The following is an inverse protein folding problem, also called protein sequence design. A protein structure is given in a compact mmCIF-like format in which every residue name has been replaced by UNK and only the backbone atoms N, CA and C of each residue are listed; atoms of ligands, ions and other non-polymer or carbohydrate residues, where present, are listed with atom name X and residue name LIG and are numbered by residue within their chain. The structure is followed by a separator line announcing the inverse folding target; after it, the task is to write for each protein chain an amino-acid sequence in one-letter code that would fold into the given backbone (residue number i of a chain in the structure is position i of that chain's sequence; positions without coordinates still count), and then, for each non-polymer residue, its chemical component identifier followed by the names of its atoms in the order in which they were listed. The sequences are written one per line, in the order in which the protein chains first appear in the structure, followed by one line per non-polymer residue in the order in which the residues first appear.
data_IF_954634897056
#
_entry.id   IF_954634897056
#
_cell.length_a   1.000
_cell.length_b   1.000
_cell.length_c   1.000
_cell.angle_alpha   90.00
_cell.angle_beta   90.00
_cell.angle_gamma   90.00
#
_symmetry.space_group_name_H-M   'P 1'
#
loop_
_entity.id
_entity.type
_entity.pdbx_description
1 polymer ?
#
# COMPACT_ATOMS: atom_id res chain seq x y z
N UNK A 1 2.54 -34.49 -11.32
CA UNK A 1 3.74 -33.81 -10.40
C UNK A 1 3.59 -33.55 -9.12
N UNK A 2 4.11 -34.34 -7.87
CA UNK A 2 3.49 -33.36 -6.55
C UNK A 2 4.39 -32.66 -6.37
N UNK A 3 4.49 -31.37 -6.35
CA UNK A 3 4.90 -30.36 -5.64
C UNK A 3 5.84 -30.92 -4.41
N UNK A 4 6.92 -30.65 -4.19
CA UNK A 4 7.14 -31.54 -2.63
C UNK A 4 6.55 -30.09 -1.42
N UNK A 5 6.36 -30.37 -0.46
CA UNK A 5 5.31 -29.86 0.81
C UNK A 5 6.17 -28.43 0.86
N UNK A 6 7.55 -28.58 1.15
CA UNK A 6 8.83 -27.51 1.65
C UNK A 6 8.72 -26.62 -0.14
N UNK A 7 8.31 -26.62 -1.23
CA UNK A 7 8.54 -25.87 -2.21
C UNK A 7 7.16 -25.02 -2.41
N UNK A 8 6.12 -25.60 -1.74
CA UNK A 8 4.62 -25.06 -1.44
C UNK A 8 5.31 -24.21 -0.55
N UNK A 9 6.03 -24.13 0.73
CA UNK A 9 5.63 -23.44 1.50
C UNK A 9 7.19 -22.52 1.42
N UNK A 10 7.86 -22.37 0.80
CA UNK A 10 8.75 -21.75 -0.09
C UNK A 10 8.50 -20.37 -0.72
N UNK A 11 7.63 -21.12 -1.75
CA UNK A 11 6.28 -20.54 -2.75
C UNK A 11 5.77 -19.19 -1.91
N UNK A 12 4.49 -19.75 -0.86
CA UNK A 12 4.03 -18.97 -0.01
C UNK A 12 4.91 -18.08 0.75
N UNK A 13 5.63 -18.20 1.32
CA UNK A 13 6.52 -17.35 1.81
C UNK A 13 7.33 -16.24 1.04
N UNK A 14 7.77 -16.51 0.45
CA UNK A 14 8.42 -16.18 -0.98
C UNK A 14 7.72 -14.37 -1.62
N UNK A 15 5.83 -15.28 -1.63
CA UNK A 15 4.94 -14.51 -1.81
C UNK A 15 4.59 -13.12 -0.84
N UNK A 16 4.48 -14.00 0.40
CA UNK A 16 4.20 -12.62 1.77
C UNK A 16 5.20 -11.79 1.13
N UNK A 17 7.07 -12.20 1.55
CA UNK A 17 7.84 -11.22 1.85
C UNK A 17 7.07 -10.38 0.70
N UNK A 18 7.55 -10.67 -0.95
CA UNK A 18 7.26 -9.93 -1.83
C UNK A 18 6.12 -8.66 -1.82
N UNK A 19 4.76 -9.48 -1.44
CA UNK A 19 3.77 -8.09 -0.65
C UNK A 19 3.95 -7.27 0.05
N UNK A 20 4.62 -7.60 1.25
CA UNK A 20 5.07 -7.04 2.31
C UNK A 20 6.33 -5.82 1.52
N UNK A 21 7.46 -6.22 0.80
CA UNK A 21 7.71 -5.16 0.00
C UNK A 21 7.32 -4.36 -0.76
N UNK A 22 6.11 -5.22 -1.55
CA UNK A 22 5.57 -4.31 -2.68
C UNK A 22 4.75 -3.01 -1.91
N UNK A 23 3.86 -3.75 -0.58
CA UNK A 23 3.40 -2.37 0.15
C UNK A 23 4.32 -1.46 0.65
N UNK A 24 5.62 -1.66 0.78
CA UNK A 24 6.71 -0.75 1.67
C UNK A 24 7.01 -0.05 0.35
N UNK A 25 7.29 -0.13 -0.64
CA UNK A 25 7.76 0.33 -1.58
C UNK A 25 6.22 1.50 -2.06
N UNK A 26 5.13 0.93 -2.38
CA UNK A 26 3.83 1.43 -2.97
C UNK A 26 3.44 2.92 -1.48
N UNK A 27 4.34 2.61 -0.75
CA UNK A 27 4.18 3.42 0.86
C UNK A 27 5.43 4.51 0.46
N UNK A 28 6.14 4.43 -0.13
CA UNK A 28 7.82 5.10 -0.10
C UNK A 28 7.14 5.77 -1.49
N UNK A 29 6.73 5.29 -2.48
CA UNK A 29 6.22 6.17 -3.54
C UNK A 29 5.23 6.94 -3.52
N UNK A 30 4.10 6.72 -2.67
CA UNK A 30 3.16 7.61 -2.04
C UNK A 30 3.12 8.80 -1.64
N UNK A 31 4.60 8.39 -0.55
CA UNK A 31 4.73 9.51 0.03
C UNK A 31 5.60 10.78 -0.51
N UNK A 32 6.22 10.32 -1.32
CA UNK A 32 7.56 10.83 -2.21
C UNK A 32 6.86 11.59 -3.00
N UNK A 33 5.22 11.29 -3.42
CA UNK A 33 4.55 11.85 -4.69
C UNK A 33 3.91 13.06 -3.85
N UNK A 34 3.61 12.90 -2.50
CA UNK A 34 2.72 13.63 -1.65
C UNK A 34 3.78 14.98 -1.29
N UNK A 35 4.76 14.30 -1.04
CA UNK A 35 6.32 15.28 -0.34
C UNK A 35 6.05 16.94 -1.58
N UNK A 36 6.58 15.82 -2.88
CA UNK A 36 7.00 16.83 -4.29
C UNK A 36 6.14 17.80 -4.58
N UNK A 37 4.78 16.99 -4.45
CA UNK A 37 3.76 18.07 -4.94
C UNK A 37 3.39 19.12 -3.33
N UNK A 38 2.95 18.76 -2.41
CA UNK A 38 3.16 19.72 -1.52
C UNK A 38 4.46 20.65 -0.81
N UNK A 39 6.03 20.40 -1.72
CA UNK A 39 6.62 21.44 -1.67
C UNK A 39 6.33 22.31 -2.92
N UNK A 40 5.97 21.35 -3.98
CA UNK A 40 5.50 22.78 -5.11
C UNK A 40 4.65 23.45 -4.61
N UNK A 41 3.17 23.38 -4.20
CA UNK A 41 2.16 24.28 -4.02
C UNK A 41 3.13 25.18 -3.03
N UNK A 42 3.51 24.59 -2.07
CA UNK A 42 3.66 25.33 -0.80
C UNK A 42 4.80 26.39 -1.00
N UNK A 43 6.03 26.41 -1.75
CA UNK A 43 6.90 27.60 -2.54
C UNK A 43 6.08 28.06 -3.41
N UNK A 44 5.08 27.88 -4.17
CA UNK A 44 4.14 28.63 -4.86
C UNK A 44 3.46 29.67 -4.67
N UNK A 45 2.78 29.03 -3.20
CA UNK A 45 1.55 29.69 -2.72
C UNK A 45 2.40 30.86 -1.81
N UNK A 46 3.50 30.36 -1.16
CA UNK A 46 4.91 31.47 -0.23
C UNK A 46 5.29 32.61 -1.63
N UNK A 47 5.84 32.36 -3.05
CA UNK A 47 5.80 33.58 -3.44
C UNK A 47 4.71 34.06 -3.99
N UNK A 48 3.48 33.44 -4.21
CA UNK A 48 2.66 34.42 -4.39
C UNK A 48 1.66 35.19 -3.31
N UNK A 49 1.67 35.10 -2.38
CA UNK A 49 1.83 35.68 -0.72
C UNK A 49 2.48 36.82 -0.76
N UNK A 50 3.94 36.64 -0.75
CA UNK A 50 5.46 37.47 -1.09
C UNK A 50 4.77 38.37 -1.86
N UNK A 51 4.29 37.86 -2.94
CA UNK A 51 4.19 39.50 -3.99
C UNK A 51 2.92 39.85 -3.96
N UNK A 52 2.15 39.40 -3.29
CA UNK A 52 0.83 40.19 -3.32
C UNK A 52 1.19 41.25 -2.02
N UNK A 53 2.04 40.73 -0.82
CA UNK A 53 2.16 41.68 0.19
C UNK A 53 3.40 42.59 -0.22
N UNK A 54 4.09 42.41 -1.15
CA UNK A 54 4.92 43.57 -1.93
C UNK A 54 4.34 44.71 -2.52
N UNK A 55 3.46 43.74 -3.22
CA UNK A 55 2.44 44.96 -3.90
C UNK A 55 1.50 46.11 -3.20
N UNK A 56 0.64 45.72 -2.06
CA UNK A 56 0.54 45.85 -0.70
C UNK A 56 1.11 46.65 -0.19
N UNK A 57 2.14 47.09 0.22
CA UNK A 57 3.25 47.82 0.70
C UNK A 57 3.55 48.52 -0.37
N UNK A 58 4.23 48.13 -1.71
CA UNK A 58 4.33 49.74 -2.78
C UNK A 58 3.03 50.13 -3.18
N UNK A 59 2.06 49.68 -3.21
CA UNK A 59 0.69 50.75 -3.21
C UNK A 59 0.49 51.75 -1.82
N UNK A 60 0.47 50.83 -0.89
CA UNK A 60 0.34 51.80 0.37
C UNK A 60 1.34 52.86 0.50
N UNK A 61 2.97 52.95 -0.22
CA UNK A 61 3.73 53.73 0.14
C UNK A 61 3.35 54.88 -1.56
N UNK A 62 2.82 54.46 -2.40
CA UNK A 62 2.22 55.13 -3.85
C UNK A 62 1.36 56.06 -3.05
N UNK A 63 -0.03 55.60 -2.51
CA UNK A 63 -0.71 56.34 -1.49
C UNK A 63 0.08 57.15 -0.77
N UNK A 64 0.74 56.83 0.40
CA UNK A 64 1.16 58.01 0.78
C UNK A 64 2.14 59.02 0.37
N UNK A 65 2.86 58.78 -1.16
CA UNK A 65 3.47 59.99 -1.63
C UNK A 65 2.02 60.92 -2.16
N UNK A 66 1.51 60.79 -2.98
CA UNK A 66 0.00 60.61 -3.39
C UNK A 66 -0.60 61.77 -2.40
N UNK A 67 -0.82 61.38 -0.89
CA UNK A 67 -1.31 61.82 0.35
C UNK A 67 -0.62 62.97 0.75
N UNK A 68 0.88 63.08 1.38
CA UNK A 68 1.76 64.35 1.16
C UNK A 68 1.99 65.23 -0.11
N UNK A 69 2.00 64.68 -1.33
CA UNK A 69 2.05 65.66 -2.34
C UNK A 69 0.82 66.65 -2.18
N UNK A 70 -0.70 66.05 -2.26
CA UNK A 70 -1.46 67.15 -2.15
C UNK A 70 -1.67 67.71 -0.99
N UNK A 71 -1.16 67.13 0.42
CA UNK A 71 -1.34 68.23 2.05
C UNK A 71 -0.39 69.37 1.20
N UNK A 72 1.45 69.20 0.89
CA UNK A 72 2.08 69.41 0.48
C UNK A 72 2.67 70.78 -0.51
N UNK A 73 1.83 70.39 -1.77
CA UNK A 73 2.53 70.98 -3.00
C UNK A 73 2.18 72.70 -2.98
N UNK A 74 1.19 73.25 -2.44
CA UNK A 74 0.74 74.41 -1.84
C UNK A 74 1.70 75.16 -0.81
N UNK A 75 2.39 74.33 -0.06
CA UNK A 75 3.31 75.02 1.12
C UNK A 75 4.45 74.96 -0.11
N UNK A 76 4.95 74.02 -0.25
CA UNK A 76 6.57 74.26 -0.81
C UNK A 76 6.72 74.33 -2.51
N UNK A 77 5.43 74.58 -3.06
CA UNK A 77 5.48 74.98 -4.32
C UNK A 77 5.76 73.42 -5.32
N UNK A 78 4.76 73.66 -6.33
CA UNK A 78 4.91 72.82 -7.22
C UNK A 78 5.95 71.96 -7.69
N UNK A 79 6.85 72.62 -8.44
CA UNK A 79 8.27 72.26 -8.53
C UNK A 79 8.88 71.37 -7.52
N UNK A 80 9.15 71.95 -6.00
CA UNK A 80 9.40 70.87 -5.17
C UNK A 80 8.52 69.85 -4.27
N UNK A 81 7.24 69.86 -4.73
CA UNK A 81 6.30 68.72 -4.44
C UNK A 81 6.46 67.77 -5.81
N UNK A 82 6.85 67.99 -7.23
CA UNK A 82 7.01 67.39 -8.12
C UNK A 82 8.26 66.35 -7.92
N UNK A 83 9.59 66.73 -7.57
CA UNK A 83 10.47 65.92 -7.26
C UNK A 83 10.57 65.22 -6.10
N UNK A 84 9.88 65.68 -4.75
CA UNK A 84 9.73 65.34 -3.58
C UNK A 84 8.79 63.78 -3.48
N UNK A 85 7.76 64.16 -4.30
CA UNK A 85 6.74 63.32 -4.15
C UNK A 85 5.98 62.74 -5.02
N UNK A 86 6.16 62.90 -6.09
CA UNK A 86 5.77 62.62 -7.86
C UNK A 86 6.67 61.57 -8.48
N UNK A 87 7.91 62.21 -8.56
CA UNK A 87 8.81 60.75 -8.86
C UNK A 87 9.50 59.62 -8.29
N UNK A 88 9.04 59.55 -6.68
CA UNK A 88 9.14 58.19 -5.70
C UNK A 88 7.53 57.65 -6.22
N UNK A 89 6.89 58.20 -6.76
CA UNK A 89 5.43 57.67 -6.80
C UNK A 89 5.56 57.07 -8.05
N UNK A 90 5.98 57.34 -9.06
CA UNK A 90 6.64 56.73 -10.71
C UNK A 90 6.94 55.61 -10.15
N UNK A 91 8.05 55.36 -8.88
CA UNK A 91 8.71 54.42 -9.15
C UNK A 91 7.94 53.19 -8.47
N UNK A 92 7.33 53.64 -7.50
CA UNK A 92 6.60 52.80 -6.77
C UNK A 92 5.62 52.38 -8.01
N UNK A 93 5.35 52.91 -8.76
CA UNK A 93 4.66 52.19 -10.05
C UNK A 93 4.92 51.48 -10.78
N UNK A 94 6.06 51.93 -11.27
CA UNK A 94 7.17 50.84 -11.91
C UNK A 94 7.73 50.31 -11.59
N UNK A 95 7.70 49.84 -9.41
CA UNK A 95 8.05 48.30 -9.21
C UNK A 95 6.26 47.94 -9.25
N UNK A 96 4.82 48.35 -9.03
CA UNK A 96 3.87 47.59 -9.13
C UNK A 96 3.98 47.04 -10.17
N UNK A 97 4.16 47.42 -11.10
CA UNK A 97 4.20 47.00 -12.73
C UNK A 97 4.63 45.17 -12.79
N UNK A 98 6.18 45.75 -12.15
CA UNK A 98 7.01 44.53 -12.05
C UNK A 98 6.64 43.30 -11.38
N UNK A 99 6.05 43.82 -10.52
CA UNK A 99 5.63 42.27 -9.18
C UNK A 99 4.23 41.71 -10.24
N UNK A 100 3.00 42.72 -10.83
CA UNK A 100 2.33 42.65 -11.26
C UNK A 100 2.69 41.02 -12.45
N UNK A 101 3.54 41.63 -13.45
CA UNK A 101 3.78 41.01 -14.74
C UNK A 101 4.49 39.78 -13.77
N UNK A 102 5.46 39.58 -12.73
CA UNK A 102 6.20 38.46 -12.24
C UNK A 102 4.88 37.59 -12.30
N UNK A 103 3.46 37.80 -10.86
CA UNK A 103 2.50 37.26 -10.35
C UNK A 103 1.97 37.05 -11.51
N UNK A 104 1.52 37.62 -12.81
CA UNK A 104 1.11 37.17 -14.02
C UNK A 104 1.52 35.79 -14.62
N UNK A 105 3.32 35.99 -14.66
CA UNK A 105 3.97 34.39 -14.70
C UNK A 105 3.90 32.88 -14.22
N UNK A 106 4.19 33.65 -12.79
CA UNK A 106 4.11 32.44 -11.88
C UNK A 106 2.63 32.32 -11.97
N UNK A 107 1.26 32.71 -12.10
CA UNK A 107 -0.12 32.26 -12.64
C UNK A 107 -0.20 31.38 -13.51
N UNK A 108 0.80 31.73 -14.68
CA UNK A 108 0.43 30.61 -15.97
C UNK A 108 1.33 29.71 -15.92
N UNK A 109 2.59 29.70 -15.00
CA UNK A 109 2.78 28.65 -14.89
C UNK A 109 2.62 26.63 -14.51
N UNK A 110 3.34 26.42 -14.85
CA UNK A 110 3.16 24.76 -14.83
C UNK A 110 3.21 24.62 -13.30
N UNK A 111 1.90 24.20 -12.51
CA UNK A 111 1.46 24.35 -11.14
C UNK A 111 0.63 25.09 -10.11
N UNK A 112 -0.06 25.39 -11.05
CA UNK A 112 -1.49 26.52 -10.84
C UNK A 112 -2.57 25.37 -11.68
N UNK A 113 -3.53 25.41 -10.58
CA UNK A 113 -4.58 24.04 -11.49
C UNK A 113 -5.51 25.06 -12.28
N UNK A 114 -6.23 24.49 -13.31
CA UNK A 114 -7.07 25.11 -14.12
C UNK A 114 -8.18 25.63 -13.82
N UNK A 115 -8.81 25.21 -12.40
CA UNK A 115 -9.23 25.60 -11.85
C UNK A 115 -9.21 27.05 -10.81
N UNK A 116 -8.14 27.43 -10.89
CA UNK A 116 -7.46 28.63 -9.91
C UNK A 116 -7.66 29.20 -11.06
N UNK A 117 -7.19 29.79 -12.24
CA UNK A 117 -6.92 30.56 -13.11
C UNK A 117 -8.34 31.09 -13.42
N UNK A 118 -9.07 29.40 -13.79
CA UNK A 118 -10.89 30.12 -13.92
C UNK A 118 -11.13 30.74 -12.47
N UNK A 119 -10.51 30.83 -11.28
CA UNK A 119 -11.51 31.35 -10.15
C UNK A 119 -10.99 32.97 -10.18
N UNK A 120 -9.43 33.00 -10.34
CA UNK A 120 -9.09 34.64 -10.42
C UNK A 120 -8.41 35.14 -11.64
N UNK A 121 -9.78 34.90 -13.03
CA UNK A 121 -9.69 35.68 -13.84
C UNK A 121 -9.45 37.53 -13.45
N UNK A 122 -9.71 37.95 -12.64
CA UNK A 122 -9.87 39.41 -11.85
C UNK A 122 -8.04 39.58 -11.55
N UNK A 123 -7.23 38.45 -11.86
CA UNK A 123 -5.59 39.05 -11.53
C UNK A 123 -5.46 39.70 -13.14
N UNK A 124 -5.93 39.35 -13.82
CA UNK A 124 -5.63 40.19 -15.48
C UNK A 124 -5.83 41.28 -15.36
N UNK A 125 -7.31 41.71 -14.66
CA UNK A 125 -7.92 42.96 -14.68
C UNK A 125 -7.08 44.17 -13.37
N UNK A 126 -6.27 43.40 -12.63
CA UNK A 126 -5.39 43.78 -11.79
C UNK A 126 -4.10 45.00 -12.19
N UNK A 127 -3.61 44.43 -13.43
CA UNK A 127 -2.78 45.34 -14.10
C UNK A 127 -3.46 46.29 -14.77
N UNK A 128 -4.57 46.17 -15.04
CA UNK A 128 -5.64 47.25 -15.66
C UNK A 128 -6.09 48.52 -15.03
N UNK A 129 -6.29 47.74 -13.53
CA UNK A 129 -6.55 48.85 -12.05
C UNK A 129 -5.31 49.56 -11.93
N UNK A 130 -4.30 49.24 -11.98
CA UNK A 130 -3.08 49.98 -11.46
C UNK A 130 -2.76 50.95 -12.50
N UNK A 131 -3.08 50.33 -13.60
CA UNK A 131 -2.34 51.54 -15.19
C UNK A 131 -3.55 52.62 -15.05
N UNK A 132 -4.73 52.73 -14.31
CA UNK A 132 -6.11 53.18 -14.37
C UNK A 132 -5.84 54.05 -12.98
N UNK A 133 -5.43 53.59 -11.90
CA UNK A 133 -4.91 54.87 -10.70
C UNK A 133 -3.52 55.08 -11.28
N UNK A 134 -2.58 55.02 -12.10
CA UNK A 134 -1.43 55.99 -12.36
C UNK A 134 -2.08 57.13 -13.32
N UNK A 135 -2.65 56.43 -14.16
CA UNK A 135 -3.66 57.77 -15.26
C UNK A 135 -4.56 58.80 -14.57
N UNK A 136 -5.41 58.14 -13.81
CA UNK A 136 -5.56 59.01 -12.80
C UNK A 136 -4.71 60.16 -12.00
N UNK A 137 -4.26 60.04 -11.14
CA UNK A 137 -3.45 60.22 -10.82
C UNK A 137 -2.32 61.58 -11.18
N UNK A 138 -1.94 61.03 -12.39
CA UNK A 138 -1.09 61.72 -13.07
C UNK A 138 -2.04 62.85 -13.74
N UNK A 139 -3.38 62.76 -14.66
CA UNK A 139 -4.55 63.28 -14.51
C UNK A 139 -4.89 64.33 -13.76
N UNK A 140 -5.12 64.21 -12.46
CA UNK A 140 -4.81 65.44 -10.88
C UNK A 140 -3.92 66.11 -11.17
N UNK A 141 -2.53 65.52 -10.58
CA UNK A 141 -0.76 66.59 -11.17
C UNK A 141 -1.60 67.30 -12.59
N UNK A 142 -1.54 66.96 -13.40
CA UNK A 142 -1.77 68.12 -14.83
C UNK A 142 -3.09 69.33 -14.73
N UNK A 143 -4.55 68.82 -13.66
CA UNK A 143 -5.04 69.36 -13.58
C UNK A 143 -4.41 70.66 -12.14
N UNK A 144 -3.58 70.02 -12.05
CA UNK A 144 -3.13 71.43 -10.41
C UNK A 144 -2.38 71.96 -11.10
N UNK A 145 -1.50 71.61 -12.12
CA UNK A 145 -0.56 72.36 -13.20
C UNK A 145 -1.71 73.08 -13.88
N UNK A 146 -2.65 72.86 -14.70
CA UNK A 146 -2.97 73.68 -15.42
C UNK A 146 -4.51 74.85 -15.03
N UNK A 147 -5.52 74.15 -14.05
CA UNK A 147 -6.49 75.31 -13.53
C UNK A 147 -6.41 75.91 -12.53
N UNK A 148 -5.79 74.82 -11.57
CA UNK A 148 -5.58 75.47 -10.05
C UNK A 148 -7.24 75.52 -8.98
N UNK A 149 -8.01 74.97 -9.49
CA UNK A 149 -9.27 74.58 -9.16
C UNK A 149 -9.70 73.68 -8.28
N UNK A 150 -9.85 73.60 -7.03
CA UNK A 150 -9.69 72.76 -5.61
C UNK A 150 -10.83 71.91 -5.59
N UNK A 151 -11.71 72.53 -6.25
CA UNK A 151 -12.49 71.46 -6.12
C UNK A 151 -12.85 70.20 -6.87
N UNK A 152 -12.67 70.07 -8.02
CA UNK A 152 -12.20 68.76 -8.61
C UNK A 152 -11.15 67.97 -8.45
N UNK A 153 -10.04 68.69 -7.66
CA UNK A 153 -9.21 68.14 -6.93
C UNK A 153 -9.70 67.13 -5.79
N UNK A 154 -10.65 67.89 -4.85
CA UNK A 154 -10.55 67.02 -4.04
C UNK A 154 -12.11 65.76 -4.12
N UNK A 155 -12.50 65.87 -5.20
CA UNK A 155 -13.52 65.04 -5.78
C UNK A 155 -12.43 64.09 -6.79
N UNK A 156 -11.60 63.60 -7.01
CA UNK A 156 -10.66 62.69 -7.58
C UNK A 156 -9.84 62.14 -7.08
N UNK A 157 -9.33 63.07 -6.07
CA UNK A 157 -8.99 63.07 -4.98
C UNK A 157 -9.21 61.28 -3.98
N UNK A 158 -10.53 61.52 -4.03
CA UNK A 158 -11.81 60.80 -3.20
C UNK A 158 -12.19 59.58 -3.94
N UNK A 159 -11.73 59.75 -5.33
CA UNK A 159 -11.96 58.65 -5.99
C UNK A 159 -10.73 58.13 -6.13
N UNK A 160 -9.38 58.01 -5.88
CA UNK A 160 -8.34 57.61 -5.98
C UNK A 160 -7.98 57.11 -4.92
N UNK A 161 -8.37 57.52 -3.68
CA UNK A 161 -8.87 56.65 -2.32
C UNK A 161 -9.76 55.35 -2.39
N UNK A 162 -10.59 55.56 -3.39
CA UNK A 162 -11.84 54.67 -2.98
C UNK A 162 -11.23 53.39 -4.23
N UNK A 163 -10.74 53.51 -5.06
CA UNK A 163 -10.05 53.15 -6.10
C UNK A 163 -8.82 52.19 -5.43
N UNK A 164 -8.33 52.46 -4.66
CA UNK A 164 -7.55 51.98 -3.96
C UNK A 164 -7.54 51.00 -2.77
N UNK A 165 -8.97 51.40 -1.96
CA UNK A 165 -9.52 50.64 -1.53
C UNK A 165 -9.53 49.26 -2.00
N UNK A 166 -10.34 49.55 -3.56
CA UNK A 166 -10.98 48.38 -3.96
C UNK A 166 -9.22 47.43 -4.33
N UNK A 167 -8.61 47.98 -5.20
CA UNK A 167 -7.40 47.08 -5.35
C UNK A 167 -6.36 46.52 -3.45
N UNK A 168 -6.42 47.04 -2.83
CA UNK A 168 -6.27 46.09 -1.20
C UNK A 168 -7.22 45.33 -1.13
N UNK A 169 -8.39 45.76 -1.19
CA UNK A 169 -9.08 44.40 -1.13
C UNK A 169 -9.04 43.18 -1.86
N UNK A 170 -8.59 43.20 -3.00
CA UNK A 170 -8.87 42.26 -4.31
C UNK A 170 -7.33 41.30 -3.79
N UNK A 171 -6.24 42.22 -3.76
CA UNK A 171 -5.17 41.89 -3.03
C UNK A 171 -5.19 40.75 -2.23
N UNK A 172 -6.16 41.30 -0.91
CA UNK A 172 -6.07 40.14 0.20
C UNK A 172 -7.37 39.00 0.31
N UNK A 173 -7.85 39.22 -1.41
CA UNK A 173 -9.01 38.09 -1.22
C UNK A 173 -8.35 36.91 -1.86
N UNK A 174 -7.26 37.36 -2.94
CA UNK A 174 -6.27 36.90 -3.87
C UNK A 174 -5.59 35.71 -2.67
N UNK A 175 -4.72 36.59 -1.33
CA UNK A 175 -3.51 36.00 -0.99
C UNK A 175 -4.62 34.77 0.36
N UNK A 176 -5.84 34.87 0.63
CA UNK A 176 -6.84 34.53 1.08
C UNK A 176 -6.99 33.33 0.61
N UNK A 177 -7.47 33.48 -0.78
CA UNK A 177 -7.73 32.16 -1.50
C UNK A 177 -6.88 31.40 -1.86
N UNK A 178 -5.84 31.61 -2.41
CA UNK A 178 -4.50 30.71 -2.73
C UNK A 178 -4.13 29.92 -1.49
N UNK A 179 -4.24 30.34 -0.19
CA UNK A 179 -3.97 29.45 0.59
C UNK A 179 -5.32 28.18 1.28
N UNK A 180 -6.68 28.88 1.05
CA UNK A 180 -7.66 27.73 1.05
C UNK A 180 -7.30 26.56 -0.33
N UNK A 181 -7.24 26.95 -1.62
CA UNK A 181 -6.61 26.37 -3.00
C UNK A 181 -5.61 25.30 -2.50
N UNK A 182 -4.54 25.73 -2.04
CA UNK A 182 -3.35 25.16 -1.91
C UNK A 182 -3.71 24.01 -0.85
N UNK A 183 -4.41 24.28 0.51
CA UNK A 183 -4.83 23.17 1.75
C UNK A 183 -6.03 22.34 0.71
N UNK A 184 -6.53 22.34 0.08
CA UNK A 184 -7.72 21.70 -0.48
C UNK A 184 -6.77 20.93 -1.60
N UNK A 185 -5.94 21.19 -2.24
CA UNK A 185 -5.33 20.36 -3.33
C UNK A 185 -4.70 19.78 -2.45
N UNK A 186 -4.19 19.88 -1.62
CA UNK A 186 -3.02 19.16 -0.68
C UNK A 186 -3.98 18.11 0.11
N UNK A 187 -5.37 18.44 0.62
CA UNK A 187 -5.86 17.60 1.43
C UNK A 187 -6.70 16.32 0.20
N UNK A 188 -6.91 16.63 -0.56
CA UNK A 188 -7.73 15.95 -1.82
C UNK A 188 -6.42 14.72 -1.57
N UNK A 189 -4.94 15.38 -2.06
CA UNK A 189 -4.39 14.58 -2.77
C UNK A 189 -3.92 13.08 -1.55
N UNK A 190 -3.73 14.20 -0.12
CA UNK A 190 -3.09 13.06 0.92
C UNK A 190 -4.52 12.07 1.27
N UNK A 191 -6.18 12.28 1.10
CA UNK A 191 -7.06 11.21 1.25
C UNK A 191 -7.10 10.78 0.08
N UNK A 192 -6.61 10.94 -1.17
CA UNK A 192 -6.72 9.80 -1.91
C UNK A 192 -5.54 8.78 -1.67
N UNK A 193 -4.45 9.42 -1.60
CA UNK A 193 -3.26 8.41 -1.08
C UNK A 193 -3.09 7.73 -0.16
N UNK A 194 -4.38 8.12 1.14
CA UNK A 194 -4.57 7.54 2.49
C UNK A 194 -5.03 6.15 1.99
N UNK A 195 -6.60 6.61 1.16
CA UNK A 195 -6.82 5.51 0.59
C UNK A 195 -6.53 4.16 -0.39
N UNK A 196 -5.78 4.97 -0.96
CA UNK A 196 -4.92 3.59 -1.70
C UNK A 196 -3.69 2.66 -0.69
N UNK A 197 -3.47 3.46 0.28
CA UNK A 197 -2.63 2.47 0.88
C UNK A 197 -3.33 1.67 1.74
N UNK A 198 -4.84 1.99 2.24
CA UNK A 198 -5.40 1.13 3.02
C UNK A 198 -6.25 0.20 2.44
N UNK A 199 -6.77 0.22 0.98
CA UNK A 199 -7.05 -0.50 0.76
C UNK A 199 -5.45 -2.11 0.53
N UNK A 200 -4.18 -1.23 -0.36
CA UNK A 200 -3.35 -2.33 -0.11
C UNK A 200 -2.97 -2.83 1.08
N UNK A 201 -3.65 -2.43 2.39
CA UNK A 201 -2.98 -2.93 3.99
C UNK A 201 -4.23 -4.05 3.85
N UNK A 202 -5.43 -4.07 3.63
CA UNK A 202 -6.65 -4.58 3.16
C UNK A 202 -6.14 -5.72 2.48
N UNK A 203 -5.72 -5.34 1.02
CA UNK A 203 -5.11 -6.51 -0.10
C UNK A 203 -4.54 -7.37 0.82
N UNK A 204 -3.19 -7.01 1.27
CA UNK A 204 -2.49 -8.09 1.75
C UNK A 204 -2.70 -8.73 3.29
N UNK A 205 -3.90 -8.04 3.89
CA UNK A 205 -4.26 -9.28 4.92
C UNK A 205 -5.73 -10.07 4.53
N UNK A 206 -6.11 -9.69 3.54
CA UNK A 206 -6.61 -11.12 3.23
C UNK A 206 -6.40 -12.07 2.25
N UNK A 207 -4.85 -11.79 1.55
CA UNK A 207 -4.24 -12.73 1.19
C UNK A 207 -3.09 -13.11 2.26
N UNK A 208 -2.81 -13.13 3.30
CA UNK A 208 -2.24 -13.24 4.49
C UNK A 208 -3.48 -14.52 4.98
N UNK A 209 -4.56 -14.15 5.27
CA UNK A 209 -5.68 -15.41 5.14
C UNK A 209 -5.44 -16.10 4.66
N UNK A 210 -5.59 -16.61 3.19
CA UNK A 210 -6.13 -16.99 2.61
C UNK A 210 -5.16 -17.86 2.28
N UNK A 211 -3.85 -17.85 2.94
CA UNK A 211 -2.40 -18.39 2.73
C UNK A 211 -2.25 -19.59 3.85
N UNK A 212 -2.74 -18.50 5.50
CA UNK A 212 -2.84 -19.17 6.26
C UNK A 212 -3.72 -20.82 6.06
N UNK A 213 -4.98 -20.07 5.73
CA UNK A 213 -6.30 -21.28 5.67
C UNK A 213 -5.69 -22.46 4.53
N UNK A 214 -5.36 -22.18 4.03
CA UNK A 214 -4.51 -23.30 2.98
C UNK A 214 -3.51 -24.48 3.48
N UNK A 215 -2.45 -23.21 4.27
CA UNK A 215 -1.53 -24.20 5.13
C UNK A 215 -2.23 -25.00 6.28
N UNK A 216 -3.02 -24.59 6.84
CA UNK A 216 -3.72 -25.32 7.81
C UNK A 216 -4.68 -26.43 7.12
N UNK A 217 -5.18 -25.99 6.08
CA UNK A 217 -5.50 -27.40 5.10
C UNK A 217 -4.87 -28.29 4.73
N UNK A 218 -3.48 -27.90 4.27
CA UNK A 218 -2.50 -29.03 3.99
C UNK A 218 -1.79 -30.08 4.96
N UNK A 219 -1.85 -29.16 6.21
CA UNK A 219 -1.09 -29.78 7.14
C UNK A 219 -2.38 -30.62 7.52
N UNK A 220 -3.18 -30.71 7.98
CA UNK A 220 -4.48 -31.75 8.03
C UNK A 220 -4.83 -32.97 7.08
N UNK A 221 -4.22 -32.37 5.71
CA UNK A 221 -4.10 -33.54 4.45
C UNK A 221 -2.66 -34.60 4.61
N UNK A 222 -1.65 -33.87 5.45
CA UNK A 222 -0.29 -34.72 5.19
C UNK A 222 -0.64 -36.00 6.48
N UNK A 223 -0.80 -35.03 8.12
CA UNK A 223 -1.32 -35.68 9.00
C UNK A 223 -2.53 -36.91 8.84
N UNK A 224 -3.39 -37.38 8.23
CA UNK A 224 -4.43 -38.05 7.54
C UNK A 224 -3.56 -39.26 6.97
N UNK A 225 -2.58 -38.52 5.78
CA UNK A 225 -2.35 -39.72 4.75
C UNK A 225 -0.97 -40.65 5.66
N UNK A 226 -0.36 -39.43 6.72
CA UNK A 226 0.82 -40.26 7.41
C UNK A 226 0.15 -41.17 8.45
N UNK A 227 -1.11 -40.78 8.77
CA UNK A 227 -1.57 -42.00 9.90
C UNK A 227 -2.11 -43.24 8.90
N UNK A 228 -2.95 -42.85 7.70
CA UNK A 228 -3.18 -44.05 6.49
C UNK A 228 -2.11 -44.74 6.22
N UNK A 229 -1.09 -44.30 5.91
CA UNK A 229 0.64 -44.93 5.95
C UNK A 229 0.95 -45.88 6.71
N UNK A 230 1.04 -44.98 8.11
CA UNK A 230 1.39 -45.92 9.29
C UNK A 230 0.84 -47.19 9.57
N UNK A 231 -1.24 -47.15 9.27
CA UNK A 231 -1.92 -48.13 9.71
C UNK A 231 -1.43 -49.13 8.48
N UNK A 232 -1.03 -49.13 7.46
CA UNK A 232 -1.02 -49.62 6.16
C UNK A 232 0.57 -50.52 6.54
N UNK A 233 1.36 -50.21 6.73
CA UNK A 233 2.52 -50.56 7.15
C UNK A 233 2.75 -51.52 8.47
N UNK A 234 1.62 -51.40 9.40
CA UNK A 234 1.49 -51.92 10.63
C UNK A 234 0.93 -53.15 10.09
N UNK A 235 -0.31 -53.30 9.40
CA UNK A 235 -0.65 -54.57 8.71
C UNK A 235 -0.38 -55.36 7.93
N UNK A 236 0.98 -55.16 7.32
CA UNK A 236 2.11 -55.76 6.36
C UNK A 236 2.89 -56.47 7.32
N UNK A 237 3.55 -55.67 7.89
CA UNK A 237 4.96 -55.78 8.96
C UNK A 237 4.44 -55.98 10.45
N UNK A 238 5.28 -56.70 11.30
CA UNK A 238 4.91 -56.40 13.27
C UNK A 238 5.76 -54.93 13.51
N UNK A 239 5.59 -54.43 14.12
CA UNK A 239 5.43 -53.25 14.44
C UNK A 239 7.13 -52.93 14.46
N UNK A 240 7.41 -53.85 15.31
CA UNK A 240 9.23 -54.15 15.34
C UNK A 240 10.17 -53.83 13.87
N UNK A 241 9.86 -54.53 12.64
CA UNK A 241 10.31 -54.49 11.85
C UNK A 241 9.66 -53.35 11.26
N UNK A 242 8.70 -52.67 11.57
CA UNK A 242 8.26 -51.55 10.35
C UNK A 242 8.67 -49.96 11.18
N UNK A 243 9.28 -49.97 12.52
CA UNK A 243 9.87 -49.38 13.36
C UNK A 243 11.49 -49.02 12.47
N UNK A 244 12.27 -50.33 12.79
CA UNK A 244 13.62 -50.43 12.23
C UNK A 244 13.62 -50.02 10.50
N UNK A 245 12.55 -50.36 9.67
CA UNK A 245 12.88 -49.80 8.40
C UNK A 245 12.55 -48.10 8.25
N UNK A 246 11.60 -47.98 9.01
CA UNK A 246 11.51 -46.54 8.84
C UNK A 246 12.98 -45.38 9.32
N UNK A 247 13.54 -46.55 10.37
CA UNK A 247 15.03 -45.89 10.78
C UNK A 247 16.32 -45.45 10.19
N UNK A 248 16.08 -46.96 9.29
CA UNK A 248 17.19 -47.43 8.66
C UNK A 248 17.22 -48.65 7.14
N UNK A 249 17.76 -48.44 6.30
CA UNK A 249 17.62 -48.99 4.78
C UNK A 249 18.35 -50.69 4.81
N UNK A 250 18.65 -50.82 5.82
CA UNK A 250 19.59 -52.16 5.62
C UNK A 250 18.86 -53.07 5.79
N UNK A 251 19.67 -54.38 5.20
CA UNK A 251 18.91 -55.73 5.19
C UNK A 251 18.19 -56.27 6.80
N UNK A 252 17.22 -56.22 7.02
CA UNK A 252 16.73 -56.84 8.27
C UNK A 252 16.55 -58.35 8.24
N UNK A 253 17.83 -58.74 8.81
CA UNK A 253 18.20 -60.32 8.92
C UNK A 253 18.22 -60.48 10.31
N UNK A 254 17.28 -61.43 10.63
CA UNK A 254 17.68 -61.91 12.13
C UNK A 254 18.05 -63.05 12.67
N UNK A 255 19.07 -63.78 12.89
CA UNK A 255 19.38 -65.05 13.26
C UNK A 255 18.76 -65.67 14.80
N UNK A 256 18.32 -66.85 14.28
CA UNK A 256 18.13 -67.43 14.76
C UNK A 256 18.11 -69.13 15.34
N UNK A 257 19.14 -69.14 16.86
CA UNK A 257 19.95 -70.20 16.90
C UNK A 257 18.76 -72.06 16.59
N UNK A 258 17.82 -71.88 17.39
CA UNK A 258 17.00 -72.62 17.77
C UNK A 258 15.40 -72.70 17.68
N UNK A 259 14.98 -73.05 16.26
CA UNK A 259 13.68 -73.13 15.76
C UNK A 259 13.18 -74.44 15.56
N UNK A 260 12.01 -74.42 15.80
CA UNK A 260 10.93 -75.36 15.17
C UNK A 260 10.25 -75.11 14.38
N UNK A 261 10.25 -75.36 13.34
CA UNK A 261 9.13 -75.40 11.92
C UNK A 261 7.98 -76.24 11.62
N UNK A 262 6.87 -76.06 11.77
CA UNK A 262 5.80 -77.04 11.42
C UNK A 262 5.24 -76.39 10.21
N UNK A 263 4.81 -77.64 9.12
CA UNK A 263 4.42 -77.67 8.42
C UNK A 263 2.83 -78.57 8.70
N UNK A 264 1.72 -77.91 8.28
CA UNK A 264 0.19 -78.24 7.95
C UNK A 264 -0.04 -78.57 7.10
N UNK A 265 -1.11 -79.07 6.18
CA UNK A 265 -1.34 -79.12 4.61
C UNK A 265 -3.08 -79.99 5.02
N UNK A 266 -3.42 -79.51 3.98
CA UNK A 266 -4.91 -80.36 3.94
C UNK A 266 -4.88 -81.07 2.97
N UNK A 267 -5.04 -82.46 3.66
CA UNK A 267 -5.09 -83.86 2.77
C UNK A 267 -6.00 -83.61 1.92
N UNK A 268 -6.19 -84.08 0.74
CA UNK A 268 -7.03 -84.08 -0.59
C UNK A 268 -7.61 -82.81 -1.08
N UNK A 269 -6.81 -81.57 -0.46
CA UNK A 269 -7.19 -80.36 -1.05
C UNK A 269 -7.35 -79.81 -2.43
N UNK A 270 -6.74 -80.66 -3.47
CA UNK A 270 -6.22 -80.53 -4.97
C UNK A 270 -7.74 -80.95 -5.05
N UNK A 271 -7.72 -82.32 -4.89
CA UNK A 271 -9.85 -82.71 -5.56
C UNK A 271 -10.76 -81.89 -4.90
N UNK A 272 -10.87 -81.54 -3.36
CA UNK A 272 -11.47 -80.63 -3.08
C UNK A 272 -11.92 -79.22 -3.83
N UNK A 273 -10.38 -79.03 -4.28
CA UNK A 273 -10.79 -77.53 -4.85
C UNK A 273 -11.42 -77.63 -6.30
N UNK A 274 -11.31 -78.72 -6.83
CA UNK A 274 -11.51 -79.00 -8.57
C UNK A 274 -13.22 -79.43 -8.71
N UNK A 275 -13.79 -79.95 -7.15
CA UNK A 275 -15.39 -79.96 -7.51
C UNK A 275 -16.12 -78.88 -6.44
N UNK A 276 -15.78 -77.89 -5.52
CA UNK A 276 -16.32 -77.19 -4.89
C UNK A 276 -16.31 -75.69 -5.47
N UNK A 277 -17.06 -74.55 -5.54
CA UNK A 277 -16.82 -73.56 -5.98
C UNK A 277 -16.23 -72.50 -5.27
N UNK A 278 -15.25 -72.06 -5.81
CA UNK A 278 -14.07 -70.97 -5.17
C UNK A 278 -14.76 -70.14 -4.07
N UNK A 279 -15.99 -69.76 -4.20
CA UNK A 279 -16.49 -68.90 -3.06
C UNK A 279 -16.63 -69.58 -1.81
N UNK A 280 -17.02 -70.77 -1.98
CA UNK A 280 -17.57 -71.81 -0.61
C UNK A 280 -15.81 -72.60 -0.52
N UNK A 281 -14.99 -72.78 -1.47
CA UNK A 281 -13.70 -72.98 -1.37
C UNK A 281 -12.70 -72.23 0.09
N UNK A 282 -13.01 -70.88 -0.81
CA UNK A 282 -12.48 -69.36 0.45
C UNK A 282 -12.77 -69.62 1.74
N UNK A 283 -14.29 -69.49 1.92
CA UNK A 283 -14.53 -69.45 3.18
C UNK A 283 -14.30 -70.56 3.95
N UNK A 284 -14.37 -72.03 3.36
CA UNK A 284 -13.91 -72.98 3.97
C UNK A 284 -12.37 -72.88 4.48
N UNK A 285 -11.11 -72.19 3.83
CA UNK A 285 -10.27 -72.14 3.96
C UNK A 285 -9.78 -71.24 5.38
N UNK A 286 -10.75 -69.72 5.44
CA UNK A 286 -10.63 -68.80 6.02
C UNK A 286 -11.18 -69.32 7.06
N UNK A 287 -12.29 -70.15 7.16
CA UNK A 287 -12.72 -70.71 8.82
C UNK A 287 -11.18 -71.55 9.41
N UNK A 288 -10.58 -72.08 8.32
CA UNK A 288 -10.00 -73.16 9.27
C UNK A 288 -8.22 -72.26 9.69
N UNK A 289 -7.91 -71.34 8.62
CA UNK A 289 -6.63 -70.66 8.92
C UNK A 289 -7.05 -69.76 10.22
N UNK A 290 -8.57 -68.70 10.27
CA UNK A 290 -8.84 -68.27 11.61
C UNK A 290 -8.97 -69.15 12.79
N UNK A 291 -9.07 -70.42 13.02
CA UNK A 291 -9.00 -71.21 14.08
C UNK A 291 -7.28 -71.57 14.14
N UNK A 292 -6.98 -71.76 13.23
CA UNK A 292 -4.54 -71.61 13.38
C UNK A 292 -4.20 -70.55 13.94
N UNK A 293 -4.87 -69.56 13.29
CA UNK A 293 -4.11 -67.93 13.50
C UNK A 293 -4.88 -68.02 15.46
N UNK A 294 -5.80 -68.82 15.89
CA UNK A 294 -6.20 -68.71 17.11
C UNK A 294 -5.01 -69.28 17.81
N UNK A 295 -4.83 -70.82 17.66
CA UNK A 295 -3.88 -71.20 18.00
C UNK A 295 -2.51 -70.71 18.54
N UNK A 296 -2.11 -70.30 17.16
CA UNK A 296 -0.95 -69.67 16.87
C UNK A 296 -0.83 -68.31 18.21
N UNK A 297 -1.63 -67.83 18.53
CA UNK A 297 -1.80 -66.98 19.82
C UNK A 297 -1.47 -67.75 21.44
N UNK A 298 -2.69 -68.65 21.33
CA UNK A 298 -2.45 -69.19 22.60
C UNK A 298 -1.39 -70.16 23.01
N UNK A 299 -0.12 -70.64 21.93
CA UNK A 299 0.86 -71.38 21.86
C UNK A 299 2.32 -70.88 21.93
N UNK A 300 1.66 -69.34 21.62
CA UNK A 300 3.16 -68.22 21.52
C UNK A 300 3.37 -68.69 20.20
N UNK A 301 3.18 -69.05 19.22
CA UNK A 301 3.46 -69.67 17.75
C UNK A 301 3.67 -68.25 16.56
N UNK A 302 4.85 -67.82 16.36
CA UNK A 302 4.30 -67.10 14.85
C UNK A 302 4.23 -67.85 13.42
N UNK A 303 3.19 -67.34 12.88
CA UNK A 303 2.63 -67.52 11.65
C UNK A 303 3.65 -66.81 10.91
N UNK A 304 4.45 -67.60 9.57
CA UNK A 304 5.43 -67.04 8.68
C UNK A 304 4.40 -66.80 7.62
N UNK A 305 3.83 -67.97 7.02
CA UNK A 305 2.86 -67.65 5.88
C UNK A 305 1.65 -69.03 5.50
N UNK A 306 0.92 -68.88 4.65
CA UNK A 306 0.37 -69.60 4.19
C UNK A 306 0.70 -69.77 3.05
N UNK A 307 0.75 -71.53 1.79
CA UNK A 307 1.37 -71.47 0.75
C UNK A 307 -0.22 -72.54 0.45
N UNK A 308 -0.72 -71.96 -0.23
CA UNK A 308 -2.32 -72.88 -1.23
C UNK A 308 -3.02 -73.31 0.18
N UNK A 309 -2.71 -74.66 0.28
CA UNK A 309 -3.93 -74.99 1.73
C UNK A 309 -3.01 -75.54 2.65
N UNK A 310 -1.20 -75.44 2.29
CA UNK A 310 -0.43 -75.55 3.62
C UNK A 310 -0.15 -74.21 4.50
N UNK A 311 -0.09 -74.60 6.04
CA UNK A 311 0.03 -73.31 7.09
C UNK A 311 1.44 -73.78 7.58
N UNK A 312 1.91 -73.12 7.44
CA UNK A 312 3.69 -72.87 8.24
C UNK A 312 3.50 -71.54 9.17
N UNK A 313 4.01 -72.15 10.56
CA UNK A 313 4.58 -71.84 11.60
C UNK A 313 5.64 -71.72 12.27
N UNK A 314 6.13 -71.23 13.07
CA UNK A 314 7.68 -71.46 14.06
C UNK A 314 7.29 -70.95 15.10
N UNK A 315 8.19 -71.49 16.11
CA UNK A 315 7.98 -71.60 17.70
C UNK A 315 9.99 -71.29 17.52
N UNK A 316 10.99 -70.40 17.89
CA UNK A 316 11.97 -70.20 18.70
C UNK A 316 11.72 -70.42 20.15
N UNK A 317 13.12 -71.53 20.63
CA UNK A 317 13.18 -71.21 21.90
C UNK A 317 14.21 -69.56 22.33
N UNK A 318 13.55 -69.04 22.44
CA UNK A 318 14.44 -67.82 22.96
C UNK A 318 13.00 -66.94 23.80
N UNK A 319 13.00 -67.18 24.95
CA UNK A 319 12.09 -65.81 25.58
C UNK A 319 12.32 -64.40 25.08
N UNK A 320 11.27 -64.03 24.35
CA UNK A 320 10.74 -62.75 24.71
C UNK A 320 9.43 -62.44 25.34
N UNK A 321 9.86 -63.17 26.78
CA UNK A 321 8.59 -62.53 27.68
C UNK A 321 8.93 -61.11 27.66
N UNK A 322 8.53 -59.98 28.14
CA UNK A 322 8.80 -58.77 28.01
C UNK A 322 10.01 -57.70 26.90
N UNK A 323 9.09 -57.14 26.42
CA UNK A 323 9.49 -55.82 26.40
C UNK A 323 8.15 -54.88 25.52
N UNK A 324 6.91 -54.98 26.94
CA UNK A 324 5.58 -54.22 26.38
C UNK A 324 5.64 -52.79 27.17
#
# INVERSE_FOLDING_TARGET
MKSSITYKFSLASGVLLLLIGGVAVASFFSMRVVRNKTELIMVTSIKIQRLVFEMNDALNDAQRQEREFFRQWQIIGLDAAQEKYIVPFNQKIDYLRRISDELQVLLTSKGVSEKWYKSHSHLIEYTDKIEDYDYQFKEVVRLVIDLRNAQNINDISDNLEQKTAIICNTLFDIAAQEVEEARFEIKNTSEKMTLLLLLAVLATLGLGLIITNLFKFALQQLEVEQEKSEKLLLNVLPKSIAERLKDRTEIIADNFENVTVLFADIAGFTQLSASVSPTILVKLLNEIFSEFDKLTVIHGLEKIKTIGDAYMVRKSNMSRIEDV
#
